data_IF_300676814541
#
_entry.id   IF_300676814541
#
_cell.length_a   1.000
_cell.length_b   1.000
_cell.length_c   1.000
_cell.angle_alpha   90.00
_cell.angle_beta   90.00
_cell.angle_gamma   90.00
#
_symmetry.space_group_name_H-M   'P 1'
#
loop_
_entity.id
_entity.type
_entity.pdbx_description
1 polymer ?
#
# COMPACT_ATOMS: atom_id res chain seq x y z
N UNK A 1 -1.43 18.12 -16.90
CA UNK A 1 -1.66 16.55 -16.28
C UNK A 1 -0.26 16.10 -16.24
N UNK A 2 -0.62 15.04 -15.34
CA UNK A 2 0.80 14.33 -15.07
C UNK A 2 0.62 12.74 -16.09
N UNK A 3 1.55 12.99 -17.25
CA UNK A 3 1.74 12.17 -18.17
C UNK A 3 3.05 10.76 -17.61
N UNK A 4 3.29 10.68 -16.56
CA UNK A 4 4.42 9.67 -16.50
C UNK A 4 3.77 8.88 -15.12
N UNK A 5 3.33 7.95 -14.55
CA UNK A 5 3.52 7.56 -13.56
C UNK A 5 4.51 7.49 -12.69
N UNK A 6 5.97 7.57 -13.22
CA UNK A 6 7.19 7.69 -12.22
C UNK A 6 6.66 9.42 -11.44
N UNK A 7 6.44 10.00 -11.93
CA UNK A 7 6.08 11.63 -11.22
C UNK A 7 4.89 11.48 -10.59
N UNK A 8 4.03 10.81 -10.99
CA UNK A 8 2.76 10.61 -10.45
C UNK A 8 2.80 9.79 -8.73
N UNK A 9 3.76 8.72 -8.85
CA UNK A 9 3.87 8.16 -7.81
C UNK A 9 4.92 8.99 -6.68
N UNK A 10 6.03 9.75 -7.00
CA UNK A 10 6.83 10.40 -6.47
C UNK A 10 5.84 11.67 -5.90
N UNK A 11 5.23 12.01 -6.61
CA UNK A 11 3.76 13.13 -5.70
C UNK A 11 2.78 12.76 -5.06
N UNK A 12 2.56 10.96 -4.95
CA UNK A 12 2.24 10.43 -3.77
C UNK A 12 2.67 10.27 -2.49
N UNK A 13 4.06 9.51 -2.99
CA UNK A 13 4.83 9.35 -1.49
C UNK A 13 5.10 10.88 -1.06
N UNK A 14 5.54 11.66 -1.09
CA UNK A 14 5.72 12.63 -0.57
C UNK A 14 4.38 13.34 0.07
N UNK A 15 3.52 12.91 -0.47
CA UNK A 15 1.88 13.93 0.01
C UNK A 15 1.44 13.73 1.32
N UNK A 16 1.19 14.83 2.30
CA UNK A 16 1.01 15.10 3.64
C UNK A 16 -0.05 15.80 3.75
N UNK A 17 -0.53 15.88 2.71
CA UNK A 17 -2.02 17.07 2.70
C UNK A 17 -3.43 16.51 3.80
N UNK A 18 -3.63 15.51 3.62
CA UNK A 18 -4.82 14.53 4.91
C UNK A 18 -3.94 14.36 6.20
N UNK A 19 -4.05 15.59 6.74
CA UNK A 19 -3.58 15.41 8.92
C UNK A 19 -4.02 14.77 9.18
N UNK A 20 -5.20 14.02 9.21
CA UNK A 20 -5.73 12.73 10.22
C UNK A 20 -4.87 11.56 9.48
N UNK A 21 -5.12 11.54 8.15
CA UNK A 21 -4.30 10.02 8.13
C UNK A 21 -2.86 10.03 8.08
N UNK A 22 -2.04 11.18 7.83
CA UNK A 22 -0.87 11.43 8.24
C UNK A 22 -0.47 10.81 9.68
N UNK A 23 -1.07 11.78 10.53
CA UNK A 23 -1.10 11.17 12.17
C UNK A 23 -1.68 9.50 12.52
N UNK A 24 -2.42 8.93 11.69
CA UNK A 24 -2.63 7.36 12.24
C UNK A 24 -2.01 7.04 11.47
N UNK A 25 -1.29 7.29 10.13
CA UNK A 25 -0.26 6.12 9.80
C UNK A 25 0.76 5.92 10.13
N UNK A 26 1.19 7.35 10.81
CA UNK A 26 2.72 7.42 11.17
C UNK A 26 2.67 6.81 12.72
N UNK A 27 1.51 7.19 13.62
CA UNK A 27 1.05 6.87 14.87
C UNK A 27 1.60 5.14 14.53
N UNK A 28 0.59 4.30 13.86
CA UNK A 28 1.00 3.02 14.13
C UNK A 28 2.24 2.64 13.15
N UNK A 29 3.23 3.21 12.85
CA UNK A 29 4.25 2.92 12.40
C UNK A 29 5.35 2.57 13.38
N UNK A 30 4.94 3.84 14.02
CA UNK A 30 5.78 3.72 15.64
C UNK A 30 5.72 2.69 16.93
N UNK A 31 3.88 2.70 17.05
CA UNK A 31 3.47 1.60 17.80
C UNK A 31 3.76 0.17 17.04
N UNK A 32 3.93 -0.03 15.74
CA UNK A 32 3.39 -0.95 15.23
C UNK A 32 2.59 -2.41 16.24
N UNK A 33 2.20 -3.60 15.43
CA UNK A 33 1.89 -4.55 16.19
C UNK A 33 2.75 -5.42 16.94
N UNK A 34 2.36 -6.38 17.84
CA UNK A 34 3.36 -7.23 18.89
C UNK A 34 4.15 -7.66 17.66
N UNK A 35 3.42 -8.62 16.94
CA UNK A 35 4.04 -9.73 15.75
C UNK A 35 5.60 -8.71 14.88
N UNK A 36 5.27 -7.50 15.00
CA UNK A 36 6.26 -6.66 13.56
C UNK A 36 7.16 -5.55 14.53
N UNK A 37 6.99 -6.04 15.69
CA UNK A 37 8.04 -4.75 16.63
C UNK A 37 9.65 -4.68 16.33
N UNK A 38 9.96 -5.61 15.26
CA UNK A 38 11.05 -5.70 14.96
C UNK A 38 11.28 -5.39 13.62
N UNK A 39 10.33 -5.23 12.85
CA UNK A 39 10.44 -4.25 11.38
C UNK A 39 10.55 -3.08 11.64
N UNK A 40 10.69 -2.39 9.95
CA UNK A 40 10.42 -1.22 10.04
C UNK A 40 9.22 -0.60 9.55
N UNK A 41 8.54 -0.47 9.94
CA UNK A 41 6.92 -0.10 8.71
C UNK A 41 7.32 1.50 7.83
N UNK A 42 6.96 1.26 6.71
CA UNK A 42 7.04 2.24 5.83
C UNK A 42 6.10 3.46 6.42
N UNK A 43 5.04 3.43 6.45
CA UNK A 43 4.58 4.97 7.54
C UNK A 43 4.25 5.93 6.24
N UNK A 44 4.25 5.79 4.58
CA UNK A 44 4.07 6.89 4.21
C UNK A 44 3.07 6.71 2.98
N UNK A 45 2.30 7.45 2.73
CA UNK A 45 1.72 7.47 1.25
C UNK A 45 2.24 6.14 0.08
N UNK A 46 1.18 5.38 -0.23
CA UNK A 46 1.78 4.18 -1.34
C UNK A 46 0.89 4.23 -2.61
N UNK A 47 1.58 4.17 -3.37
CA UNK A 47 1.38 3.95 -5.01
C UNK A 47 0.62 2.67 -5.32
N UNK A 48 0.53 3.11 -6.45
CA UNK A 48 -0.11 1.63 -7.32
C UNK A 48 0.91 1.08 -7.21
N UNK A 49 0.42 -0.35 -7.76
CA UNK A 49 1.70 -1.11 -7.98
C UNK A 49 0.60 -2.39 -9.23
N UNK A 50 1.99 -2.35 -10.40
CA UNK A 50 1.74 -3.50 -11.82
C UNK A 50 2.10 -2.66 -13.00
N UNK A 51 1.80 -3.84 -14.19
CA UNK A 51 1.95 -3.22 -14.88
C UNK A 51 1.06 -1.85 -15.38
N UNK A 52 1.83 -0.86 -16.19
CA UNK A 52 1.44 0.19 -16.69
C UNK A 52 0.76 0.02 -17.91
N UNK A 53 0.44 -0.95 -18.84
CA UNK A 53 -0.20 -1.53 -19.48
C UNK A 53 -1.37 -2.44 -19.52
N UNK A 54 -1.33 -2.82 -18.25
CA UNK A 54 -2.47 -4.01 -17.48
C UNK A 54 -3.57 -3.90 -18.12
N UNK A 55 -4.40 -4.57 -18.26
CA UNK A 55 -5.93 -4.80 -19.03
C UNK A 55 -6.78 -4.56 -17.51
N UNK A 56 -6.21 -5.21 -16.29
CA UNK A 56 -7.14 -4.87 -15.29
C UNK A 56 -6.51 -4.34 -14.43
N UNK A 57 -7.32 -3.24 -13.84
CA UNK A 57 -7.14 -2.59 -12.60
C UNK A 57 -7.82 -3.05 -11.35
N UNK A 58 -7.57 -3.24 -10.59
CA UNK A 58 -7.78 -3.78 -8.92
C UNK A 58 -7.45 -2.56 -8.04
N UNK A 59 -8.71 -2.16 -7.92
CA UNK A 59 -8.92 -1.11 -6.64
C UNK A 59 -9.87 -1.00 -5.33
N UNK A 60 -8.77 -1.09 -4.29
CA UNK A 60 -9.08 -1.48 -3.07
C UNK A 60 -9.68 -0.17 -2.13
N UNK A 61 -10.38 -0.53 -0.98
CA UNK A 61 -10.54 1.02 -0.09
C UNK A 61 -9.42 1.81 0.22
N UNK A 62 -9.18 0.92 1.12
CA UNK A 62 -7.05 1.42 1.70
C UNK A 62 -5.96 0.57 2.11
N UNK A 63 -5.04 0.91 2.02
CA UNK A 63 -4.06 -0.09 2.82
C UNK A 63 -4.40 -0.25 4.34
N UNK A 64 -4.29 -1.56 4.20
CA UNK A 64 -4.10 -2.04 5.97
C UNK A 64 -3.05 -1.52 7.07
N UNK A 65 -3.45 -0.92 7.92
CA UNK A 65 -2.64 -0.41 8.97
C UNK A 65 -1.35 -0.92 8.91
N UNK A 66 -1.10 -2.80 8.65
CA UNK A 66 -0.05 -3.87 9.46
C UNK A 66 0.34 -4.02 8.38
N UNK A 67 -0.41 -3.88 7.16
CA UNK A 67 -0.26 -4.54 5.55
C UNK A 67 0.48 -3.94 4.84
N UNK A 68 -0.39 -2.57 4.05
CA UNK A 68 0.25 -1.95 2.78
C UNK A 68 1.44 -0.86 3.68
N UNK A 69 0.89 -0.40 5.14
CA UNK A 69 1.58 0.76 6.03
C UNK A 69 2.81 -0.14 6.05
N UNK A 70 2.66 -0.99 6.62
CA UNK A 70 3.53 -1.36 6.75
C UNK A 70 5.05 -2.11 5.75
N UNK A 71 4.82 -2.56 4.99
CA UNK A 71 4.98 -3.33 3.70
C UNK A 71 5.50 -2.29 2.91
N UNK A 72 5.30 -1.06 2.51
CA UNK A 72 5.16 -0.15 1.56
C UNK A 72 4.42 -0.39 0.36
N UNK A 73 4.03 -1.58 0.02
CA UNK A 73 3.47 -2.12 -1.41
C UNK A 73 1.69 -2.32 -1.07
N UNK A 74 0.65 -1.82 -1.80
CA UNK A 74 -0.65 -2.34 -1.91
C UNK A 74 -0.67 -3.81 -1.67
N UNK A 75 -1.70 -4.22 -1.22
CA UNK A 75 -2.07 -5.50 -1.53
C UNK A 75 -1.03 -6.45 -1.06
N UNK A 76 -0.41 -6.50 -0.10
CA UNK A 76 0.78 -7.16 0.71
C UNK A 76 0.08 -7.12 2.21
N UNK A 77 0.76 -8.49 3.07
CA UNK A 77 1.41 -8.25 4.44
C UNK A 77 0.34 -8.63 5.71
N UNK A 78 -0.92 -8.99 4.91
CA UNK A 78 -1.62 -9.19 5.21
C UNK A 78 -2.28 -10.51 4.96
N UNK A 79 -3.63 -11.52 5.57
CA UNK A 79 -4.39 -12.27 4.82
C UNK A 79 -5.29 -11.90 3.96
N UNK A 80 -5.88 -10.79 3.80
CA UNK A 80 -6.77 -10.61 2.67
C UNK A 80 -5.82 -10.16 1.80
N UNK A 81 -4.58 -10.01 1.61
CA UNK A 81 -3.84 -9.84 0.54
C UNK A 81 -3.53 -11.46 -0.28
N UNK A 82 -3.13 -12.49 0.69
CA UNK A 82 -2.68 -13.18 0.45
C UNK A 82 -3.69 -13.90 -0.01
N UNK A 83 -5.61 -14.02 0.20
CA UNK A 83 -5.94 -14.75 -0.52
C UNK A 83 -6.63 -13.46 -1.79
N UNK A 84 -6.40 -12.87 -2.04
CA UNK A 84 -6.98 -11.94 -3.32
C UNK A 84 -5.46 -12.40 -4.07
N UNK A 85 -4.20 -12.77 -3.71
CA UNK A 85 -3.48 -13.39 -4.75
C UNK A 85 -3.44 -15.06 -5.01
N UNK A 86 -3.85 -15.57 -4.20
CA UNK A 86 -3.93 -17.46 -4.52
C UNK A 86 -5.48 -17.18 -4.76
N UNK A 87 -6.54 -16.50 -4.96
CA UNK A 87 -7.55 -16.36 -5.64
C UNK A 87 -7.07 -15.72 -7.17
N UNK A 88 -6.40 -14.81 -7.67
CA UNK A 88 -5.72 -14.44 -9.05
C UNK A 88 -5.27 -15.89 -9.46
N UNK A 89 -4.38 -16.03 -9.07
CA UNK A 89 -3.70 -17.28 -9.55
C UNK A 89 -4.46 -18.36 -9.83
N UNK A 90 -5.40 -19.08 -9.25
CA UNK A 90 -6.31 -19.80 -9.39
C UNK A 90 -7.07 -19.56 -10.71
N UNK A 91 -7.71 -18.31 -10.82
CA UNK A 91 -8.13 -18.03 -11.90
C UNK A 91 -7.52 -17.41 -13.06
N UNK A 92 -6.19 -18.16 -13.20
CA UNK A 92 -5.11 -17.66 -14.35
C UNK A 92 -4.99 -15.95 -14.18
N UNK A 93 -4.64 -15.13 -13.34
CA UNK A 93 -4.99 -13.81 -13.92
C UNK A 93 -3.35 -13.10 -13.30
#
# INVERSE_FOLDING_TARGET
>A
MIKNLKKLNKVIINCNKCIRLVNFRQKIAKEKRKQYLNEIYWGKPITGFGDSKAKLLIIGLAPAAHGGNRTGRVFTGDKSADFLFKCLYKANL
#
